data_IF_051243748382
#
_entry.id   IF_051243748382
#
_cell.length_a   1.000
_cell.length_b   1.000
_cell.length_c   1.000
_cell.angle_alpha   90.00
_cell.angle_beta   90.00
_cell.angle_gamma   90.00
#
_symmetry.space_group_name_H-M   'P 1'
#
loop_
_entity.id
_entity.type
_entity.pdbx_description
1 polymer ?
#
# COMPACT_ATOMS: atom_id res chain seq x y z
N UNK A 1 10.35 -24.05 13.58
CA UNK A 1 10.84 -23.12 13.62
C UNK A 1 11.32 -22.11 14.66
N UNK A 2 12.57 -21.89 14.08
CA UNK A 2 12.82 -20.73 15.28
C UNK A 2 12.06 -19.26 14.98
N UNK A 3 11.58 -18.63 16.25
CA UNK A 3 10.93 -16.93 16.36
C UNK A 3 12.32 -16.68 15.90
N UNK A 4 12.80 -14.98 14.97
CA UNK A 4 14.13 -14.21 14.97
C UNK A 4 13.61 -12.96 14.49
N UNK A 5 13.33 -12.36 15.37
CA UNK A 5 12.73 -10.56 14.99
C UNK A 5 14.02 -9.88 14.68
N UNK A 6 15.01 -10.50 14.69
CA UNK A 6 16.42 -9.42 14.04
C UNK A 6 16.54 -10.28 12.73
N UNK A 7 15.93 -11.37 11.83
CA UNK A 7 15.48 -11.66 10.86
C UNK A 7 14.62 -10.71 10.60
N UNK A 8 13.59 -10.26 10.68
CA UNK A 8 12.05 -9.86 10.55
C UNK A 8 13.10 -8.36 10.45
N UNK A 9 13.25 -7.47 11.00
CA UNK A 9 13.56 -6.34 11.36
C UNK A 9 14.94 -6.32 9.91
N UNK A 10 16.07 -6.74 9.75
CA UNK A 10 16.56 -6.90 8.58
C UNK A 10 16.28 -7.36 7.20
N UNK A 11 15.06 -8.07 7.23
CA UNK A 11 14.51 -7.70 5.75
C UNK A 11 13.62 -6.73 5.29
N UNK A 12 13.11 -6.34 6.77
CA UNK A 12 12.30 -4.79 6.74
C UNK A 12 12.57 -3.84 6.34
N UNK A 13 14.11 -3.29 7.02
CA UNK A 13 14.83 -2.67 6.38
C UNK A 13 15.60 -2.33 5.16
N UNK A 14 15.51 -3.75 4.86
CA UNK A 14 16.46 -4.03 3.15
C UNK A 14 15.11 -3.83 2.04
N UNK A 15 14.02 -4.55 2.70
CA UNK A 15 12.49 -4.34 1.71
C UNK A 15 12.55 -2.93 1.68
N UNK A 16 12.80 -1.56 2.66
CA UNK A 16 12.25 -0.46 2.92
C UNK A 16 13.26 0.52 1.77
N UNK A 17 14.55 0.66 1.73
CA UNK A 17 15.41 0.85 1.08
C UNK A 17 15.10 0.32 -0.70
N UNK A 18 14.84 -0.90 -0.52
CA UNK A 18 14.27 -1.27 -1.96
C UNK A 18 13.33 -0.47 -2.59
N UNK A 19 12.46 -0.16 -1.68
CA UNK A 19 11.03 0.59 -2.62
C UNK A 19 11.81 2.29 -2.14
N UNK A 20 12.10 2.20 -1.82
CA UNK A 20 12.64 3.87 -1.63
C UNK A 20 13.33 4.66 -3.20
N UNK A 21 13.98 3.25 -3.01
CA UNK A 21 14.84 3.28 -4.37
C UNK A 21 13.79 3.27 -5.50
N UNK A 22 12.80 2.12 -5.96
CA UNK A 22 11.43 2.31 -6.90
C UNK A 22 10.91 3.57 -6.78
N UNK A 23 10.62 4.19 -5.64
CA UNK A 23 9.62 5.48 -5.26
C UNK A 23 10.57 6.65 -5.97
N UNK A 24 12.01 6.40 -6.77
CA UNK A 24 12.90 7.17 -7.00
C UNK A 24 12.74 8.60 -5.75
N UNK A 25 12.65 7.82 -4.51
CA UNK A 25 12.82 8.83 -3.39
C UNK A 25 14.03 8.35 -2.83
N UNK A 26 15.36 8.10 -3.17
CA UNK A 26 16.80 8.10 -2.89
C UNK A 26 16.94 7.03 -1.45
N UNK A 27 17.54 7.56 -0.74
CA UNK A 27 17.95 6.98 0.67
C UNK A 27 16.99 7.20 1.41
N UNK A 28 15.64 8.07 0.97
CA UNK A 28 14.53 8.66 2.00
C UNK A 28 13.65 7.72 2.60
N UNK A 29 14.19 6.54 3.17
CA UNK A 29 13.09 5.41 4.15
C UNK A 29 11.65 6.40 4.63
N UNK A 30 11.93 7.27 5.42
CA UNK A 30 11.26 7.79 6.28
C UNK A 30 9.82 7.98 5.42
N UNK A 31 9.99 8.93 4.74
CA UNK A 31 9.22 9.70 3.53
C UNK A 31 8.43 8.16 2.59
N UNK A 32 9.09 7.30 2.38
CA UNK A 32 9.05 6.06 1.59
C UNK A 32 7.83 5.02 2.58
N UNK A 33 8.33 4.80 3.70
CA UNK A 33 7.69 4.35 4.92
C UNK A 33 6.06 4.65 4.97
N UNK A 34 6.38 6.21 5.11
CA UNK A 34 4.89 6.75 5.13
C UNK A 34 4.01 6.85 4.15
N UNK A 35 4.84 6.55 3.18
CA UNK A 35 3.97 6.68 1.62
C UNK A 35 3.33 5.14 1.44
N UNK A 36 4.17 4.02 1.84
CA UNK A 36 3.68 2.70 1.91
C UNK A 36 2.56 2.53 2.87
N UNK A 37 3.04 2.97 4.34
CA UNK A 37 1.70 2.62 5.57
C UNK A 37 0.70 3.38 5.32
N UNK A 38 0.81 4.87 4.50
CA UNK A 38 -0.75 5.25 3.88
C UNK A 38 -1.55 4.99 2.93
N UNK A 39 -0.67 4.03 1.74
CA UNK A 39 -1.48 3.37 0.74
C UNK A 39 -1.73 2.18 1.22
N UNK A 40 -1.53 1.16 2.16
CA UNK A 40 -1.63 0.12 2.63
C UNK A 40 -3.38 0.34 3.55
N UNK A 41 -3.35 1.62 4.57
CA UNK A 41 -4.12 1.63 5.31
C UNK A 41 -5.15 2.07 4.40
N UNK A 42 -4.90 3.07 3.25
CA UNK A 42 -6.34 3.12 2.30
C UNK A 42 -6.50 2.08 1.82
N UNK A 43 -5.78 1.11 1.27
CA UNK A 43 -6.60 -0.01 0.82
C UNK A 43 -7.16 -1.17 1.90
N UNK A 44 -6.59 -1.40 2.89
CA UNK A 44 -7.89 -2.14 3.71
C UNK A 44 -8.85 -1.27 4.06
N UNK A 45 -9.22 -0.07 4.27
CA UNK A 45 -10.34 0.59 4.75
C UNK A 45 -11.56 0.50 3.44
N UNK A 46 -10.99 0.18 2.19
CA UNK A 46 -12.23 -0.21 1.24
C UNK A 46 -12.29 -1.05 0.28
N UNK A 47 -11.38 -2.33 0.42
CA UNK A 47 -11.43 -3.80 0.05
C UNK A 47 -12.55 -4.60 0.93
N UNK A 48 -13.00 -5.46 0.90
CA UNK A 48 -13.62 -6.44 1.84
C UNK A 48 -12.66 -7.30 2.93
N UNK A 49 -13.15 -7.32 3.51
CA UNK A 49 -12.21 -8.00 4.67
C UNK A 49 -11.66 -9.04 4.36
N UNK A 50 -12.26 -9.47 3.60
CA UNK A 50 -11.87 -11.58 3.34
C UNK A 50 -10.73 -11.40 2.24
N UNK A 51 -10.50 -10.32 1.44
CA UNK A 51 -9.59 -9.82 0.46
C UNK A 51 -9.08 -9.15 1.47
N UNK A 52 -8.73 -8.28 1.94
CA UNK A 52 -7.77 -7.97 3.27
C UNK A 52 -6.54 -9.65 3.64
N UNK A 53 -7.46 -10.35 4.23
CA UNK A 53 -6.85 -11.23 5.25
C UNK A 53 -5.96 -11.98 4.30
N UNK A 54 -6.80 -12.41 3.24
CA UNK A 54 -6.12 -13.33 2.08
C UNK A 54 -4.91 -12.64 1.12
N UNK A 55 -4.78 -11.09 1.53
CA UNK A 55 -3.39 -10.46 0.69
C UNK A 55 -2.56 -9.97 1.84
N UNK A 56 -3.18 -10.11 3.13
CA UNK A 56 -2.17 -10.06 4.40
C UNK A 56 -1.38 -11.24 4.85
N UNK A 57 -2.10 -12.58 4.07
CA UNK A 57 -1.79 -13.61 4.40
C UNK A 57 -0.52 -13.39 3.36
N UNK A 58 -0.25 -13.03 2.47
CA UNK A 58 0.93 -13.30 1.15
C UNK A 58 1.79 -11.95 1.65
N UNK A 59 1.48 -11.48 2.39
CA UNK A 59 2.45 -10.51 2.72
C UNK A 59 3.75 -11.14 3.52
N UNK A 60 5.15 -10.72 3.94
CA UNK A 60 6.29 -11.06 4.68
C UNK A 60 5.75 -10.71 5.81
N UNK A 61 6.63 -11.24 7.21
CA UNK A 61 5.70 -11.50 8.19
C UNK A 61 5.97 -9.95 8.56
N UNK A 62 6.74 -8.83 8.41
CA UNK A 62 6.88 -7.12 8.61
C UNK A 62 5.90 -6.52 8.09
N UNK A 63 5.52 -6.79 7.16
CA UNK A 63 4.45 -6.11 6.34
C UNK A 63 3.13 -6.35 7.01
N UNK A 64 2.89 -7.62 7.34
CA UNK A 64 1.93 -8.13 8.02
C UNK A 64 1.71 -7.10 9.54
N UNK A 65 2.21 -6.75 9.92
CA UNK A 65 2.51 -6.13 11.23
C UNK A 65 1.87 -4.56 10.93
N UNK A 66 2.64 -3.77 9.62
CA UNK A 66 2.01 -3.15 9.16
C UNK A 66 0.84 -2.95 9.12
N UNK A 67 0.68 -3.87 7.63
CA UNK A 67 -1.31 -3.75 7.28
C UNK A 67 -2.29 -4.04 8.50
N UNK A 68 -1.77 -4.60 9.60
CA UNK A 68 -2.57 -5.10 10.39
C UNK A 68 -2.38 -3.63 11.63
N UNK A 69 -1.80 -3.01 11.94
CA UNK A 69 -1.41 -1.96 12.87
C UNK A 69 -3.01 -0.74 12.93
N UNK A 70 -3.68 -0.83 13.87
CA UNK A 70 -4.26 -0.04 14.26
C UNK A 70 -5.96 0.01 13.43
N UNK A 71 -5.90 -1.48 12.78
CA UNK A 71 -7.35 -1.53 11.91
C UNK A 71 -8.04 -2.40 13.01
N UNK A 72 -8.95 -1.18 12.65
CA UNK A 72 -10.99 -1.61 13.39
C UNK A 72 -11.53 -1.93 12.32
N UNK A 73 -12.03 -3.06 11.81
CA UNK A 73 -12.73 -3.80 11.17
C UNK A 73 -14.16 -4.20 11.00
N UNK A 74 -14.78 -3.28 12.35
CA UNK A 74 -16.02 -2.84 12.80
C UNK A 74 -16.26 -1.83 12.01
N UNK A 75 -15.14 -0.88 11.79
CA UNK A 75 -16.22 0.70 10.89
C UNK A 75 -16.68 0.70 10.14
N UNK A 76 -17.62 1.86 9.93
CA UNK A 76 -18.35 1.71 8.47
C UNK A 76 -17.01 2.41 7.28
N UNK A 77 -17.46 1.47 6.03
CA UNK A 77 -16.47 1.93 5.19
C UNK A 77 -16.55 3.11 4.53
N UNK A 78 -15.48 3.81 4.31
CA UNK A 78 -15.68 5.35 3.34
C UNK A 78 -16.27 4.92 1.96
N UNK A 79 -17.12 5.58 1.51
CA UNK A 79 -17.90 5.46 0.12
C UNK A 79 -16.43 6.31 -0.82
N UNK A 80 -15.86 5.51 -1.49
CA UNK A 80 -14.75 5.89 -2.39
C UNK A 80 -15.41 5.07 -4.06
N UNK A 81 -15.30 5.54 -4.57
CA UNK A 81 -15.43 5.32 -6.26
C UNK A 81 -14.40 5.94 -7.21
N UNK A 82 -13.63 6.97 -7.45
CA UNK A 82 -13.19 8.05 -7.62
C UNK A 82 -11.28 7.99 -7.35
N UNK A 83 -10.78 8.08 -8.21
CA UNK A 83 -9.30 8.47 -7.90
C UNK A 83 -9.17 9.37 -7.11
N UNK A 84 -9.39 10.38 -7.44
CA UNK A 84 -9.26 11.77 -6.26
C UNK A 84 -9.56 11.43 -4.90
N UNK A 85 -10.82 10.26 -4.75
CA UNK A 85 -10.96 10.08 -3.32
C UNK A 85 -10.04 9.12 -2.81
N UNK A 86 -9.90 8.23 -3.43
CA UNK A 86 -8.66 7.41 -3.08
C UNK A 86 -7.22 8.32 -2.28
N UNK A 87 -6.91 8.99 -3.27
CA UNK A 87 -5.92 10.02 -3.11
C UNK A 87 -5.96 10.98 -1.73
N UNK A 88 -7.34 11.22 -1.26
CA UNK A 88 -7.70 11.75 -0.44
C UNK A 88 -7.72 11.17 1.21
N UNK A 89 -8.12 9.61 0.47
CA UNK A 89 -8.07 8.78 1.61
C UNK A 89 -6.66 8.60 2.03
N UNK A 90 -5.28 8.47 1.33
CA UNK A 90 -3.64 8.13 1.21
C UNK A 90 -3.42 9.04 2.18
N UNK A 91 -3.83 10.87 1.64
CA UNK A 91 -3.19 12.10 2.26
C UNK A 91 -3.44 11.84 3.78
N UNK A 92 -4.95 11.42 4.38
CA UNK A 92 -5.30 11.43 5.17
C UNK A 92 -5.35 10.58 6.63
N UNK A 93 -4.75 9.30 6.39
CA UNK A 93 -3.67 8.51 6.64
C UNK A 93 -2.09 8.53 6.79
N UNK A 94 -1.64 9.86 6.09
CA UNK A 94 -0.08 10.53 5.97
C UNK A 94 -0.53 11.71 6.94
N UNK A 95 -1.65 12.12 7.26
CA UNK A 95 -2.03 13.23 8.00
C UNK A 95 -1.20 14.29 8.18
N UNK A 96 -0.14 15.09 8.82
CA UNK A 96 0.10 16.38 8.58
C UNK A 96 1.34 16.34 7.18
N UNK A 97 2.01 15.23 7.30
CA UNK A 97 3.16 15.16 6.35
C UNK A 97 2.62 14.71 4.93
N UNK A 98 1.72 14.92 4.72
CA UNK A 98 0.69 14.53 3.17
C UNK A 98 1.17 15.96 1.95
N UNK A 99 1.02 16.86 2.92
CA UNK A 99 1.65 17.98 1.66
C UNK A 99 2.76 18.38 1.71
N UNK A 100 4.03 17.60 2.45
CA UNK A 100 5.12 17.63 1.99
C UNK A 100 5.50 16.06 1.33
N UNK A 101 4.32 15.05 1.63
CA UNK A 101 5.16 13.52 0.73
C UNK A 101 4.25 13.49 -0.03
N UNK A 102 3.13 14.39 -0.71
CA UNK A 102 2.43 14.51 -2.00
C UNK A 102 2.65 15.53 -2.91
N UNK A 103 3.13 16.49 -2.43
CA UNK A 103 3.19 17.89 -3.59
C UNK A 103 2.08 18.74 -3.86
N UNK A 104 0.80 18.66 -3.05
CA UNK A 104 -0.55 18.69 -3.74
C UNK A 104 -0.92 18.52 -5.10
N UNK A 105 -0.28 17.63 -5.80
CA UNK A 105 0.12 16.54 -7.01
C UNK A 105 -0.51 15.20 -6.59
N UNK A 106 -1.79 15.28 -7.65
CA UNK A 106 -2.41 14.01 -7.85
C UNK A 106 -1.65 12.99 -8.63
N UNK A 107 -1.42 13.61 -9.57
CA UNK A 107 0.14 13.01 -10.34
C UNK A 107 1.18 12.20 -9.71
N UNK A 108 1.76 12.97 -9.04
CA UNK A 108 2.85 12.56 -7.72
C UNK A 108 2.04 11.27 -7.13
N UNK A 109 0.53 11.32 -6.15
CA UNK A 109 0.23 10.43 -5.33
C UNK A 109 0.03 9.35 -6.24
N UNK A 110 -0.56 9.14 -7.21
CA UNK A 110 -1.47 8.21 -8.42
C UNK A 110 -0.18 7.72 -8.32
N UNK A 111 1.12 8.45 -8.97
CA UNK A 111 2.15 7.61 -9.20
C UNK A 111 3.05 6.77 -8.39
N UNK A 112 2.90 7.32 -7.04
CA UNK A 112 3.34 6.28 -5.73
C UNK A 112 2.38 5.35 -5.53
N UNK A 113 1.03 5.05 -5.65
CA UNK A 113 0.37 4.69 -5.68
C UNK A 113 0.76 3.22 -6.06
N UNK A 114 0.24 3.56 -7.89
CA UNK A 114 0.58 2.64 -8.83
C UNK A 114 2.01 1.64 -8.56
N UNK A 115 3.17 2.81 -8.45
CA UNK A 115 4.44 2.21 -8.41
C UNK A 115 4.52 0.94 -6.92
N UNK A 116 3.65 1.05 -5.65
CA UNK A 116 4.06 0.62 -4.49
C UNK A 116 2.70 -0.45 -4.91
N UNK A 117 1.74 -0.84 -5.36
CA UNK A 117 1.64 -2.28 -6.40
C UNK A 117 2.41 -2.77 -6.81
N UNK A 118 3.06 -2.24 -7.87
CA UNK A 118 3.95 -3.00 -8.91
C UNK A 118 4.98 -3.21 -7.40
N UNK A 119 5.15 -2.99 -6.71
CA UNK A 119 6.63 -3.40 -5.72
C UNK A 119 6.38 -4.25 -5.33
N UNK A 120 5.36 -4.41 -4.85
CA UNK A 120 4.51 -5.89 -3.63
C UNK A 120 3.84 -6.76 -4.39
N UNK A 121 4.04 -6.84 -6.28
CA UNK A 121 4.32 -8.06 -7.03
C UNK A 121 5.22 -8.85 -6.53
N UNK A 122 6.69 -8.44 -6.09
CA UNK A 122 7.25 -9.42 -5.50
C UNK A 122 7.31 -11.01 -3.97
N UNK A 123 6.03 -9.81 -3.31
CA UNK A 123 5.48 -10.93 -2.80
C UNK A 123 4.23 -10.90 -2.52
N UNK A 124 3.48 -10.68 -3.79
CA UNK A 124 2.05 -11.00 -3.32
C UNK A 124 1.41 -11.21 -4.76
N UNK A 125 0.94 -12.90 -5.14
CA UNK A 125 0.66 -13.26 -6.47
C UNK A 125 -0.20 -11.96 -7.25
N UNK A 126 -0.16 -12.61 -8.70
CA UNK A 126 -0.88 -11.89 -9.31
C UNK A 126 -2.20 -12.31 -9.34
N UNK A 127 -2.55 -13.28 -9.06
CA UNK A 127 -4.07 -13.88 -8.62
C UNK A 127 -4.63 -13.32 -7.79
N UNK A 128 -3.77 -12.83 -6.74
CA UNK A 128 -4.60 -12.30 -5.15
C UNK A 128 -4.44 -10.70 -5.91
N UNK A 129 -3.84 -10.07 -6.41
CA UNK A 129 -3.53 -8.89 -6.95
C UNK A 129 -5.09 -9.08 -7.53
N UNK A 130 -5.12 -9.99 -8.88
CA UNK A 130 -5.98 -9.20 -9.46
C UNK A 130 -7.86 -9.86 -9.15
N UNK A 131 -8.01 -10.54 -7.84
CA UNK A 131 -8.73 -10.41 -6.62
C UNK A 131 -8.91 -9.44 -5.86
N UNK A 132 -8.18 -8.45 -5.52
CA UNK A 132 -8.22 -7.28 -5.09
C UNK A 132 -8.59 -6.08 -6.54
N UNK A 133 -8.07 -6.22 -7.50
CA UNK A 133 -8.47 -5.24 -8.14
C UNK A 133 -10.17 -5.56 -8.58
N UNK A 134 -10.77 -6.76 -8.63
CA UNK A 134 -11.86 -6.97 -9.20
C UNK A 134 -12.84 -6.55 -8.11
N UNK A 135 -12.43 -6.31 -6.54
CA UNK A 135 -13.33 -6.06 -5.74
C UNK A 135 -13.41 -3.89 -5.49
N UNK A 136 -12.84 -3.81 -6.73
CA UNK A 136 -12.27 -2.39 -6.18
C UNK A 136 -13.49 -1.41 -7.16
N UNK A 137 -13.77 -0.73 -7.10
CA UNK A 137 -14.75 0.21 -8.20
C UNK A 137 -14.03 0.45 -9.48
N UNK A 138 -14.83 0.46 -10.17
CA UNK A 138 -14.06 0.35 -11.81
C UNK A 138 -12.95 1.54 -12.40
N UNK A 139 -12.99 3.07 -11.58
CA UNK A 139 -12.00 4.01 -11.19
C UNK A 139 -10.56 3.86 -11.01
N UNK A 140 -10.63 2.67 -9.54
CA UNK A 140 -9.53 2.71 -8.67
C UNK A 140 -9.16 1.13 -9.43
N UNK A 141 -9.40 0.56 -10.46
CA UNK A 141 -8.95 -0.34 -11.19
C UNK A 141 -7.25 -0.61 -11.74
N UNK A 142 -7.24 0.73 -12.44
CA UNK A 142 -6.09 0.55 -12.72
C UNK A 142 -4.74 1.03 -11.76
N UNK A 143 -5.04 1.26 -10.99
CA UNK A 143 -3.97 1.12 -9.70
C UNK A 143 -3.39 0.07 -9.72
N UNK A 144 -3.74 -1.15 -9.96
CA UNK A 144 -3.20 -2.82 -9.48
C UNK A 144 -2.51 -2.45 -10.73
N UNK A 145 -3.01 -2.42 -12.17
CA UNK A 145 -3.07 -3.14 -13.32
C UNK A 145 -2.16 -1.98 -14.13
N UNK A 146 -2.34 -0.98 -13.89
CA UNK A 146 -2.04 -0.05 -15.27
C UNK A 146 -0.56 -0.63 -15.80
N UNK A 147 0.30 -0.97 -15.67
CA UNK A 147 1.68 -1.57 -16.15
C UNK A 147 1.48 -2.79 -16.29
N UNK A 148 1.16 -3.59 -15.63
CA UNK A 148 1.63 -5.07 -15.67
C UNK A 148 1.21 -5.71 -17.12
N UNK A 149 1.00 -5.25 -18.14
CA UNK A 149 0.57 -6.01 -19.11
C UNK A 149 1.91 -6.34 -20.21
N UNK A 150 2.93 -5.81 -19.66
CA UNK A 150 3.81 -5.74 -20.37
C UNK A 150 5.77 -6.40 -19.56
#
# INVERSE_FOLDING_TARGET
MALNFNQYASEGNKFLKEYAKQMNLGDNTDKAGRILTSVLYALRDIIPIQESCQFMAQLPMFLKGVYVHGWSVGKKKPKIKRMPEFIDLVRKHDGAAAINDFEYSEEVAEQYIKTTFIFLRKYVSLGELEDIRDSLPKDLKDMIYSNIMF
#
